data_IF_539842051206
#
_entry.id   IF_539842051206
#
_cell.length_a   1.000
_cell.length_b   1.000
_cell.length_c   1.000
_cell.angle_alpha   90.00
_cell.angle_beta   90.00
_cell.angle_gamma   90.00
#
_symmetry.space_group_name_H-M   'P 1'
#
loop_
_entity.id
_entity.type
_entity.pdbx_description
1 polymer ?
#
# COMPACT_ATOMS: atom_id res chain seq x y z
N UNK A 1 16.48 -7.84 -8.34
CA UNK A 1 15.96 -9.35 -8.47
C UNK A 1 15.49 -9.64 -6.68
N UNK A 2 14.16 -10.63 -6.73
CA UNK A 2 13.44 -11.07 -5.60
C UNK A 2 14.12 -11.80 -5.35
N UNK A 3 15.24 -12.44 -4.06
CA UNK A 3 15.59 -13.51 -4.00
C UNK A 3 16.55 -13.98 -5.57
N UNK A 4 16.17 -15.07 -6.49
CA UNK A 4 16.72 -15.56 -7.67
C UNK A 4 16.26 -15.28 -8.59
N UNK A 5 14.54 -14.30 -8.60
CA UNK A 5 13.77 -13.79 -10.03
C UNK A 5 14.49 -12.63 -10.39
N UNK A 6 14.32 -12.42 -11.45
CA UNK A 6 14.68 -11.33 -12.45
C UNK A 6 13.13 -10.42 -12.69
N UNK A 7 13.31 -9.34 -11.77
CA UNK A 7 12.25 -8.32 -11.92
C UNK A 7 12.44 -7.24 -12.20
N UNK A 8 11.83 -6.49 -12.56
CA UNK A 8 11.75 -5.07 -12.60
C UNK A 8 10.94 -4.46 -11.71
N UNK A 9 11.56 -3.00 -10.72
CA UNK A 9 10.41 -2.42 -9.73
C UNK A 9 10.01 -0.80 -10.24
N UNK A 10 8.66 -0.67 -9.88
CA UNK A 10 8.24 0.35 -10.84
C UNK A 10 8.07 0.53 -8.65
N UNK A 11 8.12 2.45 -9.19
CA UNK A 11 7.38 3.18 -7.58
C UNK A 11 6.41 4.11 -8.35
N UNK A 12 5.17 4.00 -7.50
CA UNK A 12 3.90 4.65 -7.27
C UNK A 12 4.24 5.73 -6.36
N UNK A 13 3.66 6.75 -6.97
CA UNK A 13 3.54 8.00 -5.52
C UNK A 13 2.46 8.46 -6.26
N UNK A 14 1.78 9.42 -5.19
CA UNK A 14 0.47 10.33 -5.47
C UNK A 14 0.50 11.02 -6.39
N UNK A 15 -0.94 11.26 -7.54
CA UNK A 15 -0.93 12.37 -8.41
C UNK A 15 -1.05 13.70 -7.99
N UNK A 16 -0.60 14.91 -8.09
CA UNK A 16 -0.95 16.12 -7.28
C UNK A 16 -2.13 16.19 -6.73
N UNK A 17 -3.23 16.12 -8.01
CA UNK A 17 -4.77 16.44 -7.99
C UNK A 17 -5.25 15.63 -6.81
N UNK A 18 -4.81 14.05 -6.62
CA UNK A 18 -5.72 13.19 -5.47
C UNK A 18 -4.79 13.46 -4.03
N UNK A 19 -3.67 14.03 -4.47
CA UNK A 19 -3.06 14.30 -2.86
C UNK A 19 -3.23 15.74 -2.41
N UNK A 20 -3.93 16.66 -3.29
CA UNK A 20 -4.77 17.71 -2.86
C UNK A 20 -5.89 17.69 -2.35
N UNK A 21 -7.02 16.72 -2.56
CA UNK A 21 -8.19 15.95 -2.15
C UNK A 21 -7.99 15.36 -0.65
N UNK A 22 -6.78 14.80 -0.40
CA UNK A 22 -5.99 13.58 0.93
C UNK A 22 -5.57 15.01 1.68
N UNK A 23 -5.16 16.24 1.73
CA UNK A 23 -4.38 17.15 2.17
C UNK A 23 -5.12 18.76 1.73
N UNK A 24 -6.38 18.84 2.09
CA UNK A 24 -7.15 20.02 1.75
C UNK A 24 -6.09 21.25 2.26
N UNK A 25 -5.71 21.01 3.69
CA UNK A 25 -5.52 22.22 4.09
C UNK A 25 -3.81 22.52 3.46
N UNK A 26 -3.61 21.97 2.40
CA UNK A 26 -2.07 21.83 1.08
C UNK A 26 -2.19 22.16 -0.02
N UNK A 27 -3.60 21.99 -0.24
CA UNK A 27 -3.97 22.12 -1.70
C UNK A 27 -3.32 23.34 -2.42
N UNK A 28 -3.65 23.99 -2.21
CA UNK A 28 -2.95 25.16 -3.23
C UNK A 28 -1.78 24.99 -3.78
N UNK A 29 -0.81 25.01 -2.77
CA UNK A 29 0.60 24.70 -2.71
C UNK A 29 0.94 22.81 -3.48
N UNK A 30 0.29 22.46 -3.22
CA UNK A 30 0.21 20.73 -4.20
C UNK A 30 0.13 21.33 -5.55
N UNK A 31 -0.83 21.86 -6.31
CA UNK A 31 -1.33 21.92 -7.32
C UNK A 31 -0.14 23.07 -8.14
N UNK A 32 -0.02 23.82 -7.18
CA UNK A 32 1.73 24.75 -7.71
C UNK A 32 2.76 24.31 -8.02
N UNK A 33 2.99 22.70 -7.55
CA UNK A 33 3.84 22.15 -7.97
C UNK A 33 4.96 21.76 -6.62
N UNK A 34 4.68 22.54 -5.49
CA UNK A 34 5.18 22.05 -4.26
C UNK A 34 5.41 21.11 -3.47
N UNK A 35 6.45 20.56 -3.12
CA UNK A 35 6.53 19.50 -1.97
C UNK A 35 5.48 19.25 -1.05
N UNK A 36 4.67 18.37 -0.67
CA UNK A 36 3.87 18.09 0.12
C UNK A 36 4.82 17.16 1.21
N UNK A 37 4.55 17.19 2.51
CA UNK A 37 4.82 16.14 3.59
C UNK A 37 4.12 15.34 3.27
N UNK A 38 4.38 13.69 2.80
CA UNK A 38 3.73 12.73 3.04
C UNK A 38 3.41 11.89 4.52
N UNK A 39 4.33 12.75 5.63
CA UNK A 39 4.20 12.10 6.79
C UNK A 39 2.88 13.04 7.45
N UNK A 40 2.07 13.74 6.69
CA UNK A 40 0.99 13.87 7.26
C UNK A 40 -0.55 13.28 6.72
N UNK A 41 0.17 12.05 6.21
CA UNK A 41 -1.18 11.35 5.59
C UNK A 41 -1.92 10.57 6.61
N UNK A 42 -3.26 10.43 6.47
CA UNK A 42 -4.00 9.52 6.80
C UNK A 42 -3.38 7.91 7.19
N UNK A 43 -3.56 7.45 8.80
CA UNK A 43 -2.45 5.93 9.28
C UNK A 43 -2.74 5.04 7.79
N UNK A 44 -3.73 5.40 7.86
CA UNK A 44 -3.79 4.07 6.56
C UNK A 44 -3.81 4.16 4.70
N UNK A 45 -3.17 5.45 4.61
CA UNK A 45 -2.77 5.85 3.20
C UNK A 45 -1.23 5.81 3.44
N UNK A 46 -0.82 5.10 2.25
CA UNK A 46 0.11 4.75 1.88
C UNK A 46 1.47 6.27 1.60
N UNK A 47 2.22 6.37 1.66
CA UNK A 47 3.00 7.56 0.54
C UNK A 47 4.03 7.01 -0.24
N UNK A 48 3.84 6.02 -0.62
CA UNK A 48 4.58 5.19 -1.88
C UNK A 48 4.22 3.86 -1.95
N UNK A 49 3.87 3.42 -3.30
CA UNK A 49 3.66 1.87 -3.74
C UNK A 49 4.81 1.25 -4.57
N UNK A 50 5.58 0.34 -4.17
CA UNK A 50 6.36 -0.18 -4.61
C UNK A 50 6.07 -1.67 -5.48
N UNK A 51 6.05 -1.94 -6.51
CA UNK A 51 5.68 -2.94 -7.79
C UNK A 51 6.95 -3.94 -7.96
N UNK A 52 7.28 -5.12 -7.48
CA UNK A 52 8.03 -6.19 -8.41
C UNK A 52 7.53 -6.60 -9.20
N UNK A 53 8.03 -6.28 -10.61
CA UNK A 53 7.44 -7.41 -11.97
C UNK A 53 7.94 -7.84 -12.93
N UNK A 54 7.49 -9.13 -13.22
CA UNK A 54 8.18 -10.46 -13.59
C UNK A 54 9.08 -9.58 -14.72
N UNK A 55 9.98 -10.11 -15.37
CA UNK A 55 11.30 -10.32 -16.67
C UNK A 55 11.19 -11.27 -16.87
N UNK A 56 10.52 -12.30 -16.61
CA UNK A 56 10.60 -14.15 -16.73
C UNK A 56 9.58 -13.81 -18.30
N UNK A 57 9.85 -14.91 -19.12
CA UNK A 57 9.32 -15.28 -20.29
C UNK A 57 7.99 -15.54 -19.63
N UNK A 58 7.93 -16.71 -19.01
CA UNK A 58 6.82 -17.69 -18.40
C UNK A 58 5.13 -17.08 -17.73
N UNK A 59 5.97 -15.67 -16.96
CA UNK A 59 4.80 -14.91 -16.36
C UNK A 59 5.10 -13.54 -16.58
N UNK A 60 5.12 -12.93 -17.62
CA UNK A 60 5.64 -11.51 -18.41
C UNK A 60 4.86 -10.85 -17.53
N UNK A 61 5.47 -9.29 -16.59
CA UNK A 61 5.26 -8.66 -16.02
C UNK A 61 4.09 -8.90 -14.67
N UNK A 62 4.26 -9.99 -14.66
CA UNK A 62 3.58 -10.52 -13.17
C UNK A 62 3.80 -9.95 -12.00
N UNK A 63 3.01 -9.19 -11.15
CA UNK A 63 3.01 -8.94 -9.90
C UNK A 63 3.92 -9.71 -8.68
N UNK A 64 5.15 -10.11 -8.74
CA UNK A 64 5.62 -11.11 -8.01
C UNK A 64 5.61 -10.29 -6.21
N UNK A 65 5.72 -9.00 -6.35
CA UNK A 65 5.60 -8.09 -4.93
C UNK A 65 5.06 -6.71 -4.98
N UNK A 66 4.27 -6.67 -4.11
CA UNK A 66 3.72 -5.08 -3.69
C UNK A 66 3.76 -4.61 -2.46
N UNK A 67 4.74 -3.67 -2.06
CA UNK A 67 4.64 -2.95 -1.07
C UNK A 67 4.00 -1.90 -1.06
N UNK A 68 3.30 -1.30 -0.32
CA UNK A 68 2.86 -0.24 0.56
C UNK A 68 3.83 -0.04 1.19
N UNK A 69 4.56 1.62 1.23
CA UNK A 69 5.01 2.23 1.89
C UNK A 69 4.97 3.33 2.61
N UNK A 70 5.29 3.91 3.93
CA UNK A 70 4.87 4.90 4.86
C UNK A 70 5.74 5.74 4.97
N UNK A 71 6.36 7.50 4.84
CA UNK A 71 7.30 7.75 5.22
C UNK A 71 6.98 8.11 7.24
N UNK A 72 8.28 7.45 7.70
CA UNK A 72 8.51 7.86 8.46
C UNK A 72 9.62 8.80 9.17
N UNK A 73 9.31 9.58 10.73
CA UNK A 73 10.33 10.04 10.89
C UNK A 73 11.68 9.15 11.28
N UNK A 74 13.20 9.50 11.18
CA UNK A 74 14.28 8.99 11.03
C UNK A 74 14.42 8.63 13.22
N UNK A 75 14.71 8.06 13.24
CA UNK A 75 14.69 7.88 15.11
C UNK A 75 16.14 8.54 15.29
N UNK A 76 16.40 9.60 16.27
CA UNK A 76 17.65 9.73 16.14
C UNK A 76 18.38 9.28 16.99
N UNK A 77 19.06 8.83 16.28
CA UNK A 77 20.40 7.70 16.98
C UNK A 77 21.09 8.28 18.20
N UNK A 78 21.01 7.74 19.24
CA UNK A 78 22.45 7.73 20.18
C UNK A 78 23.30 7.99 19.76
N UNK A 79 24.48 8.85 19.96
CA UNK A 79 25.52 9.72 19.01
C UNK A 79 26.61 8.07 19.30
N UNK A 80 26.70 7.84 18.41
CA UNK A 80 28.28 6.32 18.47
C UNK A 80 28.34 6.75 17.00
N UNK A 81 29.98 6.98 17.36
CA UNK A 81 30.88 7.56 16.40
C UNK A 81 31.20 6.19 15.07
N UNK A 82 31.21 6.36 13.96
CA UNK A 82 31.18 5.74 12.71
C UNK A 82 32.17 4.69 12.79
N UNK A 83 31.90 3.74 11.91
CA UNK A 83 32.26 2.51 11.63
C UNK A 83 31.91 2.56 9.70
N UNK A 84 33.03 2.19 9.14
CA UNK A 84 32.71 2.23 7.54
C UNK A 84 31.97 1.80 6.86
N UNK A 85 31.00 2.19 5.90
CA UNK A 85 31.04 1.64 4.66
C UNK A 85 29.89 1.12 4.69
N UNK A 86 28.42 0.94 3.48
CA UNK A 86 28.69 0.81 2.02
C UNK A 86 27.19 1.43 1.91
N UNK A 87 27.59 2.56 0.71
CA UNK A 87 26.68 3.03 0.08
C UNK A 87 25.62 2.24 -1.10
N UNK A 88 24.41 1.99 -1.02
CA UNK A 88 23.56 1.73 -2.31
C UNK A 88 22.89 2.68 -2.21
N UNK A 89 22.11 3.73 -3.43
CA UNK A 89 21.57 4.18 -4.34
C UNK A 89 20.49 5.62 -3.14
N UNK A 90 20.77 6.86 -3.81
CA UNK A 90 19.99 7.81 -3.18
C UNK A 90 19.10 8.02 -4.22
N UNK A 91 17.38 8.26 -4.19
CA UNK A 91 16.60 9.23 -4.69
C UNK A 91 16.33 10.02 -4.07
N UNK A 92 16.49 11.43 -3.90
CA UNK A 92 15.84 12.61 -3.19
C UNK A 92 15.22 11.98 -1.61
N UNK A 93 16.37 11.79 -0.82
CA UNK A 93 16.41 12.35 0.68
C UNK A 93 15.60 13.66 0.68
N UNK A 94 14.59 13.92 0.86
CA UNK A 94 13.78 15.15 1.60
C UNK A 94 14.58 15.02 3.47
N UNK A 95 14.79 16.08 4.18
CA UNK A 95 15.85 15.92 5.22
C UNK A 95 14.53 14.90 6.19
N UNK A 96 15.19 13.96 6.60
CA UNK A 96 14.76 13.59 7.95
C UNK A 96 13.78 12.17 8.16
N UNK A 97 13.21 11.91 7.09
CA UNK A 97 12.42 10.32 7.40
C UNK A 97 12.93 9.42 6.18
N UNK A 98 12.08 7.92 6.37
CA UNK A 98 12.63 6.72 6.07
C UNK A 98 11.36 6.21 5.59
N UNK A 99 11.29 5.76 4.32
CA UNK A 99 10.12 4.48 3.76
C UNK A 99 10.17 3.35 4.13
N UNK A 100 8.90 3.37 5.49
CA UNK A 100 8.91 1.89 5.92
C UNK A 100 7.76 0.70 5.14
N UNK A 101 7.72 -0.31 4.96
CA UNK A 101 6.70 -1.21 4.86
C UNK A 101 4.99 -0.73 5.86
N UNK A 102 4.55 -0.82 5.13
CA UNK A 102 3.21 -0.43 6.03
C UNK A 102 2.46 -2.12 5.90
N UNK A 103 2.54 -2.77 4.55
CA UNK A 103 1.80 -3.96 3.82
C UNK A 103 2.91 -4.21 2.48
N UNK A 104 3.20 -5.67 3.48
CA UNK A 104 3.61 -6.53 1.74
C UNK A 104 2.97 -7.40 1.68
N UNK A 105 2.43 -7.56 0.13
CA UNK A 105 2.05 -8.36 -0.48
C UNK A 105 3.15 -9.69 -1.53
N UNK A 106 3.29 -10.77 -1.54
CA UNK A 106 4.04 -11.66 -2.14
C UNK A 106 3.43 -12.95 -2.04
N UNK A 107 3.18 -12.47 -4.20
CA UNK A 107 2.58 -13.48 -4.78
C UNK A 107 3.87 -14.49 -4.81
N UNK A 108 3.81 -16.12 -4.59
CA UNK A 108 4.54 -17.37 -5.05
C UNK A 108 3.36 -18.19 -5.10
N UNK A 109 4.06 -19.13 -5.98
CA UNK A 109 2.85 -20.61 -6.37
C UNK A 109 2.17 -20.31 -8.08
N UNK A 110 2.62 -19.21 -8.67
CA UNK A 110 1.63 -18.62 -9.67
C UNK A 110 1.68 -19.68 -10.48
N UNK A 111 0.49 -20.12 -10.94
CA UNK A 111 0.28 -20.92 -12.13
C UNK A 111 -0.86 -20.37 -12.96
N UNK A 112 0.18 -20.94 -14.01
CA UNK A 112 -0.87 -20.27 -15.50
C UNK A 112 -2.01 -20.54 -16.14
N UNK A 113 -2.53 -19.92 -16.22
CA UNK A 113 -4.19 -20.46 -16.49
C UNK A 113 -4.46 -22.09 -16.60
N UNK A 114 -5.22 -22.95 -16.17
CA UNK A 114 -5.78 -24.17 -16.00
C UNK A 114 -7.28 -23.82 -16.14
N UNK A 115 -8.06 -23.82 -17.11
CA UNK A 115 -9.59 -24.37 -16.59
C UNK A 115 -10.12 -24.50 -14.93
N UNK A 116 -10.29 -23.42 -14.72
CA UNK A 116 -10.67 -23.56 -13.32
C UNK A 116 -12.52 -23.91 -12.96
N UNK A 117 -12.80 -25.28 -12.59
CA UNK A 117 -14.19 -25.36 -12.11
C UNK A 117 -14.87 -24.18 -11.11
N UNK A 118 -15.69 -23.67 -12.01
CA UNK A 118 -16.42 -23.06 -11.30
C UNK A 118 -17.18 -23.14 -9.81
N UNK A 119 -17.47 -24.48 -9.58
CA UNK A 119 -17.69 -25.31 -7.88
C UNK A 119 -16.46 -24.83 -7.22
N UNK A 120 -15.19 -24.58 -7.39
CA UNK A 120 -14.41 -24.63 -6.57
C UNK A 120 -14.74 -23.05 -6.45
N UNK A 121 -14.99 -22.11 -6.49
CA UNK A 121 -15.58 -20.82 -6.16
C UNK A 121 -17.18 -20.66 -5.22
N UNK A 122 -17.96 -21.88 -5.31
CA UNK A 122 -18.70 -22.53 -3.69
C UNK A 122 -18.50 -22.22 -2.64
N UNK A 123 -18.64 -21.27 -2.19
CA UNK A 123 -18.90 -21.64 -0.52
C UNK A 123 -19.97 -22.33 0.11
N UNK A 124 -19.51 -23.72 1.09
CA UNK A 124 -20.67 -24.55 1.38
C UNK A 124 -20.66 -24.26 2.86
N UNK A 125 -21.19 -23.31 3.36
CA UNK A 125 -21.41 -22.95 4.81
C UNK A 125 -21.75 -24.69 5.70
N UNK A 126 -22.18 -25.47 5.33
CA UNK A 126 -23.47 -26.45 5.92
C UNK A 126 -24.26 -25.79 6.81
N UNK A 127 -24.33 -26.43 7.74
CA UNK A 127 -25.39 -26.08 8.76
C UNK A 127 -24.64 -24.39 9.59
N UNK A 128 -23.89 -23.48 9.29
CA UNK A 128 -23.42 -22.69 9.85
C UNK A 128 -24.57 -21.05 9.30
N UNK A 129 -25.49 -20.66 10.47
CA UNK A 129 -26.14 -20.01 10.49
C UNK A 129 -25.51 -18.17 9.80
N UNK A 130 -25.82 -17.99 8.66
CA UNK A 130 -25.55 -16.84 8.17
C UNK A 130 -26.10 -15.62 8.90
N UNK A 131 -25.52 -14.22 8.79
CA UNK A 131 -26.04 -12.79 9.00
C UNK A 131 -25.40 -12.02 8.24
N UNK A 132 -26.29 -10.94 7.74
CA UNK A 132 -25.88 -10.43 6.92
C UNK A 132 -26.00 -9.28 7.62
N UNK A 133 -25.08 -8.86 8.55
CA UNK A 133 -25.44 -7.43 9.37
C UNK A 133 -24.45 -6.06 8.80
N UNK A 134 -24.15 -6.57 7.76
CA UNK A 134 -23.42 -5.53 6.91
C UNK A 134 -23.95 -4.10 6.88
N UNK A 135 -25.39 -4.01 6.56
CA UNK A 135 -25.94 -2.51 6.66
C UNK A 135 -26.14 -1.97 8.15
N UNK A 136 -26.66 -3.03 9.13
CA UNK A 136 -26.23 -2.97 10.84
C UNK A 136 -24.75 -1.95 11.08
N UNK A 137 -23.92 -2.46 10.69
CA UNK A 137 -22.22 -2.40 10.85
C UNK A 137 -22.06 -1.21 10.24
N UNK A 138 -22.59 -0.95 8.93
CA UNK A 138 -22.39 0.65 8.07
C UNK A 138 -23.11 1.73 8.93
N UNK A 139 -23.91 1.62 9.29
CA UNK A 139 -24.89 2.58 10.35
C UNK A 139 -24.20 2.72 11.17
N UNK A 140 -23.87 1.86 12.62
CA UNK A 140 -22.94 2.37 13.20
C UNK A 140 -21.77 2.81 13.18
N UNK A 141 -21.15 2.44 12.15
CA UNK A 141 -19.88 3.21 11.92
C UNK A 141 -19.90 4.76 11.08
N UNK A 142 -21.11 4.66 10.56
CA UNK A 142 -21.33 5.96 9.60
C UNK A 142 -22.16 6.75 11.29
N UNK A 143 -22.26 6.47 12.41
CA UNK A 143 -23.15 6.94 13.25
C UNK A 143 -24.24 7.76 12.61
N UNK A 144 -25.46 6.95 11.66
CA UNK A 144 -26.36 7.25 10.94
C UNK A 144 -27.55 6.94 12.19
N UNK A 145 -28.31 7.35 13.01
CA UNK A 145 -29.36 6.93 13.70
C UNK A 145 -30.36 6.45 12.84
N UNK A 146 -31.03 5.53 13.13
CA UNK A 146 -32.35 4.69 12.47
C UNK A 146 -33.27 5.96 12.71
N UNK A 147 -34.58 6.04 11.85
CA UNK A 147 -35.65 7.10 12.48
C UNK A 147 -36.71 6.67 13.31
N UNK A 148 -36.68 6.93 14.72
CA UNK A 148 -37.33 6.93 15.61
C UNK A 148 -38.36 6.70 14.89
N UNK A 149 -39.06 5.05 14.85
CA UNK A 149 -40.52 4.75 14.62
C UNK A 149 -41.10 5.09 15.65
N UNK A 150 -42.38 6.06 15.12
CA UNK A 150 -43.41 6.78 16.21
C UNK A 150 -44.28 5.68 16.38
#
# INVERSE_FOLDING_TARGET
QLGQLPVWTTKGSWRPEMLAELLPNKADAILAGKPASLESLPVHLPASVAVALGRDDYLPLFPYRIEFRRLVPRPKSPELKPAASAATSATASTSGSVEQPMLILELFEVRSPAVIDPRAFTYDAGDQEDHDETEATIRRLLNIDSPKSQ
#
